data_IF_858476633853
#
_entry.id   IF_858476633853
#
_cell.length_a   1.000
_cell.length_b   1.000
_cell.length_c   1.000
_cell.angle_alpha   90.00
_cell.angle_beta   90.00
_cell.angle_gamma   90.00
#
_symmetry.space_group_name_H-M   'P 1'
#
loop_
_entity.id
_entity.type
_entity.pdbx_description
1 polymer ?
#
# COMPACT_ATOMS: atom_id res chain seq x y z
N UNK A 1 21.16 3.43 -3.54
CA UNK A 1 20.56 3.02 -2.27
C UNK A 1 19.91 1.48 -2.43
N UNK A 2 19.90 0.89 -1.67
CA UNK A 2 19.40 -0.54 -2.50
C UNK A 2 17.88 -0.56 -2.05
N UNK A 3 17.77 -0.41 -0.65
CA UNK A 3 16.20 -0.21 -0.52
C UNK A 3 14.97 0.44 -1.45
N UNK A 4 15.34 1.49 -2.50
CA UNK A 4 15.03 2.33 -3.38
C UNK A 4 14.79 1.39 -4.68
N UNK A 5 15.80 0.92 -5.20
CA UNK A 5 15.79 0.00 -6.09
C UNK A 5 14.45 -1.44 -5.62
N UNK A 6 14.41 -1.74 -4.53
CA UNK A 6 13.60 -2.63 -3.98
C UNK A 6 12.49 -2.41 -4.39
N UNK A 7 11.99 -1.12 -3.70
CA UNK A 7 10.87 -0.53 -4.14
C UNK A 7 10.32 -0.69 -5.50
N UNK A 8 11.71 -0.05 -6.42
CA UNK A 8 10.99 0.17 -8.04
C UNK A 8 11.07 -1.28 -8.30
N UNK A 9 11.25 -2.43 -8.27
CA UNK A 9 10.69 -3.34 -8.45
C UNK A 9 9.37 -3.96 -8.27
N UNK A 10 8.81 -3.64 -7.05
CA UNK A 10 7.57 -3.44 -6.30
C UNK A 10 6.64 -2.43 -7.42
N UNK A 11 6.96 -1.20 -7.32
CA UNK A 11 6.32 -0.42 -8.54
C UNK A 11 5.95 -0.96 -9.63
N UNK A 12 7.33 -1.37 -10.43
CA UNK A 12 6.72 -2.11 -11.64
C UNK A 12 6.16 -3.48 -11.37
N UNK A 13 6.02 -4.25 -10.57
CA UNK A 13 5.10 -5.52 -10.50
C UNK A 13 3.97 -5.08 -10.10
N UNK A 14 3.33 -4.08 -9.30
CA UNK A 14 1.82 -3.53 -9.22
C UNK A 14 1.77 -2.78 -10.65
N UNK A 15 2.10 -1.81 -11.69
CA UNK A 15 1.62 -1.54 -12.33
C UNK A 15 1.57 -2.50 -13.94
N UNK A 16 2.11 -3.17 -13.37
CA UNK A 16 2.16 -4.49 -14.18
C UNK A 16 0.52 -5.09 -14.07
N UNK A 17 0.26 -5.58 -12.70
CA UNK A 17 -0.70 -6.18 -12.25
C UNK A 17 -1.66 -5.17 -12.42
N UNK A 18 -1.92 -4.15 -12.53
CA UNK A 18 -3.27 -3.46 -13.01
C UNK A 18 -3.45 -2.59 -14.27
N UNK A 19 -2.42 -3.34 -14.96
CA UNK A 19 -2.50 -3.22 -17.06
C UNK A 19 -2.43 -1.81 -16.84
N UNK A 20 -3.82 -1.53 -17.37
CA UNK A 20 -4.27 -0.21 -18.40
C UNK A 20 -5.74 0.65 -17.03
N UNK A 21 -4.94 0.51 -15.87
CA UNK A 21 -6.03 1.14 -14.75
C UNK A 21 -4.81 2.07 -14.09
N UNK A 22 -4.91 3.46 -14.94
CA UNK A 22 -4.66 4.45 -15.17
C UNK A 22 -4.66 4.90 -13.70
N UNK A 23 -6.19 5.13 -12.91
CA UNK A 23 -6.42 5.69 -12.17
C UNK A 23 -5.92 5.02 -10.71
N UNK A 24 -6.05 3.31 -10.89
CA UNK A 24 -5.09 2.80 -9.99
C UNK A 24 -3.79 3.07 -9.42
N UNK A 25 -3.24 2.84 -10.58
CA UNK A 25 -1.44 2.98 -11.28
C UNK A 25 -1.47 4.61 -10.34
N UNK A 26 -1.81 5.73 -11.19
CA UNK A 26 -1.78 7.20 -9.81
C UNK A 26 -2.05 6.80 -8.91
N UNK A 27 -3.37 6.51 -8.31
CA UNK A 27 -3.52 6.27 -6.50
C UNK A 27 -2.08 6.08 -5.50
N UNK A 28 -2.16 4.61 -6.33
CA UNK A 28 -0.93 4.17 -5.65
C UNK A 28 0.25 4.69 -5.68
N UNK A 29 0.57 5.32 -6.61
CA UNK A 29 2.20 6.67 -6.56
C UNK A 29 1.43 7.52 -5.84
N UNK A 30 0.87 8.15 -5.70
CA UNK A 30 0.57 9.16 -4.67
C UNK A 30 0.52 8.50 -3.55
N UNK A 31 0.08 7.99 -3.16
CA UNK A 31 -0.19 7.53 -1.88
C UNK A 31 1.67 7.09 -1.39
N UNK A 32 1.96 6.06 -2.18
CA UNK A 32 3.27 6.19 -2.21
C UNK A 32 4.82 6.94 -1.49
N UNK A 33 4.14 8.24 -3.08
CA UNK A 33 4.74 9.72 -2.23
C UNK A 33 4.27 10.49 -0.99
N UNK A 34 3.33 10.34 -0.70
CA UNK A 34 3.16 10.69 0.78
C UNK A 34 3.41 10.23 1.68
N UNK A 35 3.29 8.71 1.89
CA UNK A 35 3.74 7.85 2.72
C UNK A 35 5.50 8.24 3.33
N UNK A 36 6.29 8.18 1.79
CA UNK A 36 7.88 8.09 1.98
C UNK A 36 7.86 9.35 2.50
N UNK A 37 7.13 10.17 2.02
CA UNK A 37 8.30 12.06 2.30
C UNK A 37 7.38 11.96 3.91
N UNK A 38 6.24 11.38 4.50
CA UNK A 38 6.35 11.67 5.83
C UNK A 38 6.78 10.58 6.76
N UNK A 39 7.45 9.40 6.38
CA UNK A 39 8.03 8.59 6.84
C UNK A 39 9.47 9.16 6.97
N UNK A 40 10.12 9.77 5.93
CA UNK A 40 11.27 10.14 5.90
C UNK A 40 11.75 11.39 6.96
N UNK A 41 10.56 12.35 7.16
CA UNK A 41 10.23 12.93 8.24
C UNK A 41 10.21 12.22 9.47
N UNK A 42 9.69 11.92 9.85
CA UNK A 42 9.32 11.03 11.05
C UNK A 42 11.21 10.14 11.41
N UNK A 43 11.86 10.28 10.63
CA UNK A 43 12.66 9.27 11.19
C UNK A 43 13.09 7.74 11.31
N UNK A 44 11.93 7.11 10.47
CA UNK A 44 11.67 5.68 10.87
C UNK A 44 13.15 4.73 10.03
N UNK A 45 13.37 3.89 11.34
CA UNK A 45 14.36 2.80 10.78
C UNK A 45 14.10 2.05 9.39
N UNK A 46 15.21 1.52 9.15
CA UNK A 46 15.24 0.76 7.57
C UNK A 46 14.00 0.34 7.24
N UNK A 47 13.93 -0.85 8.66
CA UNK A 47 12.71 -2.12 8.52
C UNK A 47 11.40 -1.22 8.36
N UNK A 48 10.86 -0.54 9.04
CA UNK A 48 9.42 0.04 8.99
C UNK A 48 9.15 1.38 7.79
N UNK A 49 10.66 1.72 7.82
CA UNK A 49 10.60 2.39 6.22
C UNK A 49 10.33 2.05 4.82
N UNK A 50 10.74 0.30 4.67
CA UNK A 50 10.72 -0.57 3.95
C UNK A 50 9.23 -1.18 4.04
N UNK A 51 8.79 -1.21 5.24
CA UNK A 51 7.17 -2.40 4.88
C UNK A 51 6.50 -1.40 4.69
N UNK A 52 7.12 0.35 5.42
CA UNK A 52 5.72 1.24 4.80
C UNK A 52 5.75 1.44 3.46
N UNK A 53 6.85 2.01 2.96
CA UNK A 53 7.01 2.31 1.33
C UNK A 53 6.33 1.26 0.56
N UNK A 54 6.93 -0.31 0.56
CA UNK A 54 6.03 -1.14 0.15
C UNK A 54 4.52 -1.51 0.33
N UNK A 55 3.81 -1.50 1.77
CA UNK A 55 2.36 -1.51 1.80
C UNK A 55 1.79 -0.20 0.89
N UNK A 56 2.53 1.19 1.18
CA UNK A 56 1.78 1.72 -0.03
C UNK A 56 1.81 1.58 -1.01
N UNK A 57 2.51 1.00 -2.12
CA UNK A 57 2.56 0.59 -3.00
C UNK A 57 1.25 -0.23 -3.34
N UNK A 58 1.00 -1.64 -2.30
CA UNK A 58 0.38 -2.75 -3.00
C UNK A 58 -0.84 -2.64 -1.82
N UNK A 59 -1.27 -1.53 -1.60
CA UNK A 59 -2.54 -1.59 -0.39
C UNK A 59 -3.58 -1.67 -1.20
N UNK A 60 -4.14 -1.28 -2.01
CA UNK A 60 -4.79 -1.33 -3.15
C UNK A 60 -5.23 -2.87 -4.14
N UNK A 61 -3.74 -3.68 -3.51
CA UNK A 61 -3.80 -4.87 -4.84
C UNK A 61 -4.75 -5.66 -4.80
N UNK A 62 -5.28 -5.67 -3.64
CA UNK A 62 -7.12 -6.79 -3.86
C UNK A 62 -7.73 -6.13 -4.42
N UNK A 63 -7.65 -4.98 -4.68
CA UNK A 63 -9.31 -4.39 -5.45
C UNK A 63 -9.55 -5.24 -6.88
N UNK A 64 -8.77 -5.15 -7.32
CA UNK A 64 -9.33 -6.30 -8.57
C UNK A 64 -9.90 -7.90 -8.61
N UNK A 65 -9.52 -8.17 -7.76
CA UNK A 65 -10.08 -9.63 -7.08
C UNK A 65 -11.53 -9.28 -6.23
N UNK A 66 -11.11 -7.71 -5.11
CA UNK A 66 -12.74 -7.79 -4.86
C UNK A 66 -13.39 -7.39 -5.58
N UNK A 67 -13.32 -6.63 -6.97
CA UNK A 67 -14.53 -6.51 -8.04
C UNK A 67 -15.36 -8.04 -8.42
N UNK A 68 -14.11 -8.10 -9.18
CA UNK A 68 -14.67 -9.72 -9.44
C UNK A 68 -15.42 -10.46 -8.85
N UNK A 69 -14.79 -10.67 -7.79
CA UNK A 69 -15.93 -11.80 -6.61
C UNK A 69 -16.97 -11.02 -6.34
N UNK A 70 -17.37 -10.19 -5.80
CA UNK A 70 -17.70 -9.57 -4.81
C UNK A 70 -19.19 -8.62 -5.52
N UNK A 71 -18.03 -8.14 -6.34
CA UNK A 71 -19.12 -6.92 -7.19
C UNK A 71 -18.77 -5.34 -6.77
N UNK A 72 -17.61 -5.84 -6.06
CA UNK A 72 -17.55 -4.35 -4.80
C UNK A 72 -16.15 -4.42 -4.63
N UNK A 73 -15.93 -2.75 -4.17
CA UNK A 73 -14.28 -2.44 -4.03
C UNK A 73 -14.66 -2.22 -1.86
N UNK A 74 -15.46 -2.35 -1.21
CA UNK A 74 -15.27 -1.81 -0.48
C UNK A 74 -13.94 -2.45 0.48
N UNK A 75 -13.68 -1.96 1.84
CA UNK A 75 -12.70 -1.88 2.33
C UNK A 75 -12.51 -3.39 2.07
N UNK A 76 -13.72 -3.91 3.33
CA UNK A 76 -13.21 -4.86 3.84
C UNK A 76 -12.68 -6.65 3.16
N UNK A 77 -13.36 -6.11 1.86
CA UNK A 77 -13.01 -6.88 0.71
C UNK A 77 -11.65 -6.71 0.31
N UNK A 78 -11.29 -5.83 0.20
CA UNK A 78 -9.38 -5.15 -0.14
C UNK A 78 -8.61 -5.70 1.04
N UNK A 79 -9.11 -5.65 2.06
CA UNK A 79 -8.47 -6.15 3.83
C UNK A 79 -8.51 -7.62 3.23
N UNK A 80 -9.40 -8.40 2.72
CA UNK A 80 -9.40 -9.34 2.56
C UNK A 80 -8.59 -10.00 1.68
N UNK A 81 -9.04 -10.08 0.78
CA UNK A 81 -8.32 -10.39 -0.73
C UNK A 81 -6.91 -9.32 -1.32
N UNK A 82 -6.34 -8.71 -0.73
CA UNK A 82 -5.20 -7.87 -0.92
C UNK A 82 -3.95 -8.63 -0.13
N UNK A 83 -3.85 -9.28 0.38
CA UNK A 83 -2.76 -9.77 1.38
C UNK A 83 -2.13 -11.04 0.75
N UNK A 84 -3.08 -12.11 0.43
CA UNK A 84 -2.59 -12.78 -0.53
C UNK A 84 -1.82 -12.42 -1.82
N UNK A 85 -2.68 -11.26 -2.67
CA UNK A 85 -1.79 -10.83 -3.86
C UNK A 85 -0.11 -10.39 -3.25
N UNK A 86 -0.14 -9.49 -2.23
CA UNK A 86 0.67 -9.15 -2.09
C UNK A 86 2.15 -10.32 -1.73
N UNK A 87 1.16 -11.20 -1.06
CA UNK A 87 2.86 -11.84 -0.49
C UNK A 87 3.32 -12.76 -1.69
N UNK A 88 2.57 -13.12 -2.71
CA UNK A 88 2.48 -13.73 -3.94
C UNK A 88 3.82 -13.12 -4.69
N UNK A 89 3.35 -11.78 -4.81
CA UNK A 89 4.36 -10.90 -5.50
C UNK A 89 5.70 -10.44 -4.89
N UNK A 90 5.20 -10.28 -3.84
CA UNK A 90 6.77 -10.06 -2.69
C UNK A 90 7.55 -11.02 -2.60
N UNK A 91 7.16 -12.70 -2.72
CA UNK A 91 7.82 -13.48 -2.76
C UNK A 91 8.54 -13.91 -4.04
N UNK A 92 7.85 -13.67 -5.36
CA UNK A 92 8.41 -13.65 -6.23
C UNK A 92 9.81 -12.86 -6.17
N UNK A 93 9.45 -11.49 -5.67
CA UNK A 93 10.77 -10.68 -5.94
C UNK A 93 11.44 -10.70 -4.34
N UNK A 94 11.63 -11.56 -3.94
CA UNK A 94 12.39 -12.74 -3.22
C UNK A 94 12.73 -11.60 -1.65
N UNK A 95 11.89 -10.60 -1.39
CA UNK A 95 11.61 -10.36 -0.49
C UNK A 95 11.93 -10.80 1.08
N UNK A 96 12.40 -10.49 1.93
CA UNK A 96 12.39 -11.19 3.41
C UNK A 96 11.21 -11.35 3.87
N UNK A 97 11.28 -12.76 5.09
CA UNK A 97 10.02 -12.68 5.08
C UNK A 97 8.99 -11.75 6.08
N UNK A 98 9.74 -11.60 7.00
CA UNK A 98 9.09 -10.48 8.08
C UNK A 98 8.97 -9.28 7.17
N UNK A 99 9.34 -8.56 6.04
CA UNK A 99 8.91 -7.45 5.64
C UNK A 99 7.51 -7.99 5.00
N UNK A 100 7.44 -9.18 4.46
CA UNK A 100 6.24 -9.48 3.59
C UNK A 100 5.22 -10.11 4.66
N UNK A 101 5.60 -10.43 5.89
CA UNK A 101 4.33 -10.91 6.62
C UNK A 101 3.89 -9.10 7.51
N UNK A 102 5.02 -8.30 7.74
CA UNK A 102 4.19 -7.09 7.77
C UNK A 102 3.33 -6.42 6.67
N UNK A 103 4.25 -6.61 5.49
CA UNK A 103 3.25 -5.92 4.62
C UNK A 103 1.69 -6.10 4.33
N UNK A 104 2.16 -7.42 4.46
CA UNK A 104 0.45 -8.35 4.37
C UNK A 104 -0.19 -8.05 5.32
N UNK A 105 0.38 -7.53 6.83
CA UNK A 105 -0.70 -7.23 7.95
C UNK A 105 -1.25 -5.91 7.68
N UNK A 106 -0.31 -4.97 6.93
CA UNK A 106 -0.58 -3.77 6.94
C UNK A 106 -1.79 -3.63 5.65
N UNK A 107 -2.03 -4.16 4.22
CA UNK A 107 -2.78 -4.45 3.51
C UNK A 107 -3.62 -4.74 4.15
N UNK A 108 -4.32 -5.58 5.15
CA UNK A 108 -4.80 -6.53 5.62
C UNK A 108 -5.86 -5.74 7.03
N UNK A 109 -4.85 -4.46 7.04
CA UNK A 109 -5.94 -3.76 7.90
C UNK A 109 -5.99 -2.12 7.73
N UNK A 110 -5.37 -1.77 6.27
CA UNK A 110 -5.80 -0.19 6.09
C UNK A 110 -7.02 0.19 6.38
N UNK A 111 -8.00 -0.15 6.22
CA UNK A 111 -9.30 0.25 5.85
C UNK A 111 -9.91 0.32 7.90
N UNK A 112 -9.38 -0.29 8.48
CA UNK A 112 -9.32 -1.09 9.75
C UNK A 112 -8.66 0.21 11.11
N UNK A 113 -9.75 1.11 11.41
CA UNK A 113 -8.78 2.77 12.38
C UNK A 113 -8.54 2.31 13.60
N UNK A 114 -9.19 1.40 13.83
CA UNK A 114 -9.93 1.19 15.86
C UNK A 114 -8.50 0.58 16.21
N UNK A 115 -7.71 0.09 15.44
CA UNK A 115 -6.77 -0.83 15.89
C UNK A 115 -4.93 -0.01 15.58
N UNK A 116 -5.05 0.94 15.06
CA UNK A 116 -3.81 1.05 14.70
C UNK A 116 -2.75 1.03 15.34
N UNK A 117 -2.03 0.37 15.27
CA UNK A 117 -0.39 0.38 15.69
C UNK A 117 0.78 0.28 15.02
N UNK A 118 1.81 0.93 15.60
CA UNK A 118 3.20 1.09 14.87
C UNK A 118 3.01 2.44 13.69
N UNK A 119 3.94 3.17 13.23
CA UNK A 119 4.55 3.89 12.82
C UNK A 119 3.88 4.14 11.50
N UNK A 120 4.04 2.78 10.94
CA UNK A 120 4.10 2.02 9.75
C UNK A 120 2.57 2.32 9.39
N UNK A 121 2.03 1.44 9.97
CA UNK A 121 0.31 1.43 10.53
C UNK A 121 -0.48 3.11 10.40
N UNK A 122 0.07 3.96 10.72
CA UNK A 122 -0.52 5.41 11.10
C UNK A 122 -0.19 5.90 9.86
N UNK A 123 0.91 5.73 9.29
CA UNK A 123 1.34 6.70 8.24
C UNK A 123 0.75 6.16 6.88
N UNK A 124 0.53 4.93 6.42
CA UNK A 124 -0.24 4.15 5.56
C UNK A 124 -1.30 5.03 5.42
N UNK A 125 -2.11 4.59 6.78
CA UNK A 125 -3.34 5.45 7.27
C UNK A 125 -4.05 7.06 6.32
N UNK A 126 -2.41 7.36 6.91
CA UNK A 126 -2.83 9.10 6.96
C UNK A 126 -2.38 9.40 5.46
N UNK A 127 -1.58 8.73 4.26
CA UNK A 127 -1.51 9.11 3.56
C UNK A 127 -2.46 8.69 2.28
N UNK A 128 -3.15 7.18 2.33
CA UNK A 128 -4.01 7.14 1.88
C UNK A 128 -5.53 7.74 1.97
N UNK A 129 -5.50 8.40 3.39
CA UNK A 129 -6.65 9.03 3.57
C UNK A 129 -6.45 10.40 2.81
N UNK A 130 -5.42 10.97 2.81
CA UNK A 130 -4.97 12.42 2.29
C UNK A 130 -5.07 12.42 0.65
N UNK A 131 -4.41 11.47 0.38
CA UNK A 131 -4.68 11.29 -1.48
C UNK A 131 -6.22 11.01 -1.67
N UNK A 132 -7.13 10.42 -1.17
CA UNK A 132 -8.69 10.27 -1.18
C UNK A 132 -9.07 11.66 -1.13
N UNK A 133 -8.79 12.18 0.05
CA UNK A 133 -9.17 13.78 0.03
C UNK A 133 -8.92 14.20 -1.58
N UNK A 134 -8.12 14.45 -1.88
CA UNK A 134 -7.22 15.07 -2.89
C UNK A 134 -8.09 14.63 -4.43
N UNK A 135 -8.25 13.08 -4.73
CA UNK A 135 -9.00 12.58 -5.80
C UNK A 135 -10.59 12.96 -5.61
N UNK A 136 -10.77 13.18 -4.60
CA UNK A 136 -12.66 12.81 -4.69
C UNK A 136 -12.91 14.44 -4.12
N UNK A 137 -12.10 15.67 -4.80
CA UNK A 137 -12.22 16.67 -5.05
C UNK A 137 -12.68 17.37 -3.65
N UNK A 138 -12.53 16.90 -2.22
CA UNK A 138 -13.50 17.12 -1.27
C UNK A 138 -11.67 18.41 -0.77
N UNK A 139 -12.37 19.78 -0.43
CA UNK A 139 -11.64 21.06 0.09
C UNK A 139 -11.47 20.82 1.17
N UNK A 140 -10.40 20.59 1.81
CA UNK A 140 -10.17 21.24 3.05
C UNK A 140 -9.41 22.63 3.62
N UNK A 141 -10.07 23.28 4.01
CA UNK A 141 -9.99 24.82 4.33
C UNK A 141 -9.55 25.07 6.03
#
# INVERSE_FOLDING_TARGET
>A
MEFSMETGKVIEAAIAYFENDIRRISHLLKVYGFAKAIGEKEQLDLFTMECLETAAVLHDIGIKISEEKYQSSAGKYQELEGPPVAAVILKKLEFPAPVTERVAYLIGHHHTYDKIEGMDYQILVEADFLVNINEDGIVIS
#
